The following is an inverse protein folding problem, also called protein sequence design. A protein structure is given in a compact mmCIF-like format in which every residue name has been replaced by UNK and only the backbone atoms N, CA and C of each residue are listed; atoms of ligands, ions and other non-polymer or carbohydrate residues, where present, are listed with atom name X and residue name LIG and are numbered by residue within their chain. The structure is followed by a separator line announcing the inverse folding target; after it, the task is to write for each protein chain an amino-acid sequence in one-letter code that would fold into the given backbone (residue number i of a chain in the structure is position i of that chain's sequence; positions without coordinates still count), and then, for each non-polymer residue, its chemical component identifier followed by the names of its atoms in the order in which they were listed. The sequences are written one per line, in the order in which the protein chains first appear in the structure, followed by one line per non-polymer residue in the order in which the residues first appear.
data_IF_591735214348
#
_entry.id   IF_591735214348
#
_cell.length_a   1.000
_cell.length_b   1.000
_cell.length_c   1.000
_cell.angle_alpha   90.00
_cell.angle_beta   90.00
_cell.angle_gamma   90.00
#
_symmetry.space_group_name_H-M   'P 1'
#
loop_
_entity.id
_entity.type
_entity.pdbx_description
1 polymer ?
#
# COMPACT_ATOMS: atom_id res chain seq x y z
N UNK A 1 18.94 -11.37 21.73
CA UNK A 1 19.06 -10.80 20.36
C UNK A 1 17.33 -9.70 19.58
N UNK A 2 17.69 -8.62 19.74
CA UNK A 2 16.64 -8.09 19.51
C UNK A 2 15.37 -8.84 18.62
N UNK A 3 14.36 -9.08 18.52
CA UNK A 3 13.56 -9.83 17.64
C UNK A 3 12.73 -8.92 16.83
N UNK A 4 12.22 -9.15 15.72
CA UNK A 4 11.30 -8.63 14.63
C UNK A 4 10.21 -9.41 14.56
N UNK A 5 8.87 -9.05 15.28
CA UNK A 5 7.78 -9.43 15.04
C UNK A 5 7.08 -8.61 14.07
N UNK A 6 7.22 -9.50 12.79
CA UNK A 6 6.17 -8.77 11.43
C UNK A 6 4.83 -8.91 11.29
N UNK A 7 3.91 -8.23 11.92
CA UNK A 7 2.68 -8.16 11.13
C UNK A 7 2.59 -7.88 9.77
N UNK A 8 2.79 -8.46 8.59
CA UNK A 8 2.33 -8.24 7.40
C UNK A 8 0.76 -7.98 6.93
N UNK A 9 0.81 -7.45 5.86
CA UNK A 9 -0.66 -8.12 4.97
C UNK A 9 -0.82 -8.77 4.78
N UNK A 10 -2.00 -9.33 4.35
CA UNK A 10 -2.45 -10.33 3.65
C UNK A 10 -2.22 -10.28 2.14
N UNK A 11 -1.55 -11.49 1.91
CA UNK A 11 -0.93 -11.69 0.38
C UNK A 11 -1.90 -11.69 -0.51
N UNK A 12 -1.92 -11.26 -1.70
CA UNK A 12 -2.88 -11.33 -3.17
C UNK A 12 -2.17 -11.35 -3.52
N UNK A 13 -2.07 -12.82 -4.99
CA UNK A 13 -1.14 -12.24 -6.31
C UNK A 13 -1.36 -10.53 -7.18
N UNK A 14 -2.30 -10.48 -7.11
CA UNK A 14 -2.74 -9.15 -8.24
C UNK A 14 -2.58 -7.81 -7.03
N UNK A 15 -1.89 -7.54 -5.80
CA UNK A 15 -1.96 -6.96 -5.11
C UNK A 15 -0.42 -6.48 -4.66
N UNK A 16 -0.09 -5.36 -4.72
CA UNK A 16 1.45 -4.72 -4.00
C UNK A 16 1.72 -5.80 -2.40
N UNK A 17 0.71 -5.91 -1.83
CA UNK A 17 1.12 -6.68 0.02
C UNK A 17 1.71 -7.25 -0.57
N UNK A 18 1.20 -7.92 -1.75
CA UNK A 18 2.37 -9.55 -1.79
C UNK A 18 4.04 -9.09 -2.27
N UNK A 19 3.89 -8.23 -2.88
CA UNK A 19 4.92 -7.44 -3.00
C UNK A 19 6.07 -7.02 -2.27
N UNK A 20 5.20 -6.31 -1.21
CA UNK A 20 5.70 -5.32 -0.17
C UNK A 20 6.36 -6.98 0.69
N UNK A 21 5.70 -7.84 1.28
CA UNK A 21 6.02 -8.87 1.62
C UNK A 21 7.10 -9.68 1.60
N UNK A 22 7.11 -9.60 0.50
CA UNK A 22 8.67 -10.35 -0.26
C UNK A 22 9.83 -9.43 -0.06
N UNK A 23 9.42 -8.36 -0.58
CA UNK A 23 10.31 -7.45 -0.54
C UNK A 23 10.99 -7.16 0.62
N UNK A 24 9.79 -6.61 1.65
CA UNK A 24 10.26 -7.01 3.00
C UNK A 24 11.20 -7.33 4.15
N UNK A 25 11.02 -8.99 3.40
CA UNK A 25 11.64 -10.52 3.16
C UNK A 25 13.16 -10.46 3.12
N UNK A 26 13.24 -10.17 1.78
CA UNK A 26 14.33 -9.87 1.47
C UNK A 26 15.52 -8.75 1.99
N UNK A 27 15.08 -7.79 2.76
CA UNK A 27 15.53 -6.86 3.12
C UNK A 27 16.04 -7.54 4.50
N UNK A 28 15.01 -7.99 5.26
CA UNK A 28 15.45 -8.44 6.14
C UNK A 28 16.59 -9.54 6.43
N UNK A 29 16.63 -10.54 5.35
CA UNK A 29 17.65 -11.73 5.43
C UNK A 29 18.77 -11.08 5.43
N UNK A 30 19.07 -10.46 3.40
CA UNK A 30 20.15 -9.51 3.66
C UNK A 30 20.73 -8.42 5.12
N UNK A 31 20.04 -8.19 5.77
CA UNK A 31 20.18 -7.35 7.16
C UNK A 31 20.98 -8.52 7.77
N UNK A 32 20.35 -9.67 8.05
CA UNK A 32 20.37 -10.90 9.16
C UNK A 32 19.49 -10.48 10.46
N UNK A 33 18.54 -9.66 10.02
CA UNK A 33 17.70 -9.34 11.29
C UNK A 33 16.99 -10.73 11.48
N UNK A 34 16.91 -10.65 12.71
CA UNK A 34 15.93 -11.97 13.29
C UNK A 34 14.14 -11.84 13.48
N UNK A 35 13.58 -12.46 12.49
CA UNK A 35 12.48 -11.65 12.09
C UNK A 35 11.09 -13.21 12.35
N UNK A 36 10.58 -13.02 13.32
CA UNK A 36 8.96 -13.69 13.23
C UNK A 36 8.19 -13.19 12.57
N UNK A 37 7.54 -14.04 11.44
CA UNK A 37 6.54 -13.69 10.63
C UNK A 37 5.20 -14.30 10.87
N UNK A 38 4.76 -13.52 11.83
CA UNK A 38 3.41 -13.77 12.49
C UNK A 38 2.15 -14.08 11.16
N UNK A 39 1.34 -15.21 11.68
CA UNK A 39 0.85 -15.42 10.80
C UNK A 39 -0.68 -14.97 10.75
N UNK A 40 -0.98 -14.57 9.35
CA UNK A 40 -2.99 -14.66 9.62
C UNK A 40 -3.50 -15.68 9.07
N UNK A 41 -5.04 -15.90 9.52
CA UNK A 41 -5.61 -17.37 8.49
C UNK A 41 -6.62 -15.88 7.38
N UNK A 42 -6.69 -16.90 6.17
CA UNK A 42 -7.75 -16.55 5.17
C UNK A 42 -9.19 -17.06 5.50
N UNK A 43 -9.30 -16.24 4.93
CA UNK A 43 -11.21 -17.02 4.37
C UNK A 43 -11.18 -17.86 2.90
N UNK A 44 -11.39 -19.20 3.32
CA UNK A 44 -11.55 -20.14 2.47
C UNK A 44 -12.09 -19.47 0.71
N UNK A 45 -13.39 -18.50 0.98
CA UNK A 45 -13.86 -18.10 -0.18
C UNK A 45 -13.92 -16.48 -0.49
N UNK A 46 -12.52 -16.16 -0.12
CA UNK A 46 -12.06 -14.88 -0.58
C UNK A 46 -12.59 -15.20 -1.97
N UNK A 47 -13.18 -14.54 -2.72
CA UNK A 47 -13.25 -14.31 -4.15
C UNK A 47 -11.83 -13.38 -4.64
N UNK A 48 -11.15 -14.08 -5.63
CA UNK A 48 -10.38 -13.30 -5.91
C UNK A 48 -10.28 -11.79 -5.86
N UNK A 49 -9.48 -10.96 -5.07
CA UNK A 49 -9.71 -9.51 -4.98
C UNK A 49 -9.57 -8.63 -6.60
N UNK A 50 -10.99 -8.94 -7.21
CA UNK A 50 -10.84 -8.23 -8.41
C UNK A 50 -10.32 -7.13 -8.53
N UNK A 51 -9.29 -6.84 -9.61
CA UNK A 51 -8.33 -5.84 -9.88
C UNK A 51 -9.12 -4.52 -9.94
N UNK A 52 -8.78 -3.96 -9.20
CA UNK A 52 -9.58 -2.42 -8.96
C UNK A 52 -10.61 -2.19 -7.48
N UNK A 53 -10.63 -3.12 -7.52
CA UNK A 53 -11.73 -3.26 -6.00
C UNK A 53 -10.28 -3.28 -4.56
N UNK A 54 -10.63 -2.32 -3.88
CA UNK A 54 -10.65 -1.39 -2.68
C UNK A 54 -10.73 -2.54 -1.63
N UNK A 55 -10.00 -3.12 -0.74
CA UNK A 55 -10.38 -4.16 0.58
C UNK A 55 -11.57 -5.38 0.44
N UNK A 56 -11.56 -6.54 0.46
CA UNK A 56 -12.48 -7.14 1.43
C UNK A 56 -12.53 -6.76 2.95
N UNK A 57 -13.38 -6.36 3.33
CA UNK A 57 -13.36 -5.59 4.69
C UNK A 57 -13.60 -6.84 5.61
N UNK A 58 -14.24 -8.06 5.08
CA UNK A 58 -14.40 -9.33 6.01
C UNK A 58 -13.32 -9.87 5.65
N UNK A 59 -12.81 -10.07 4.63
CA UNK A 59 -11.12 -10.88 4.53
C UNK A 59 -10.26 -9.92 5.11
N UNK A 60 -10.04 -8.92 5.06
CA UNK A 60 -8.73 -7.85 5.61
C UNK A 60 -9.36 -8.02 7.47
N UNK A 61 -10.49 -8.11 7.78
CA UNK A 61 -10.38 -8.22 9.11
C UNK A 61 -10.42 -9.64 9.58
N UNK A 62 -10.71 -10.32 8.97
CA UNK A 62 -10.85 -11.87 9.44
C UNK A 62 -8.83 -11.94 9.61
N UNK A 63 -8.10 -12.10 8.48
CA UNK A 63 -6.98 -12.08 8.67
C UNK A 63 -6.35 -11.27 9.74
N UNK A 64 -6.65 -10.33 9.60
CA UNK A 64 -5.97 -9.37 11.07
C UNK A 64 -6.14 -9.71 12.22
N UNK A 65 -7.46 -10.04 12.58
CA UNK A 65 -8.01 -10.43 13.92
C UNK A 65 -7.05 -11.75 13.82
N UNK A 66 -7.03 -12.78 13.40
CA UNK A 66 -6.39 -13.71 13.42
C UNK A 66 -5.02 -13.83 13.54
N UNK A 67 -4.46 -12.68 13.19
CA UNK A 67 -3.02 -12.51 12.90
C UNK A 67 -2.46 -11.92 14.47
N UNK A 68 -3.84 -11.35 15.05
CA UNK A 68 -3.27 -10.19 16.07
C UNK A 68 -3.49 -11.65 17.43
N UNK A 69 -4.56 -12.78 17.44
CA UNK A 69 -4.70 -13.47 18.25
C UNK A 69 -3.04 -14.14 18.26
N UNK A 70 -2.92 -14.81 17.34
CA UNK A 70 -1.39 -15.04 17.03
C UNK A 70 -0.09 -14.58 17.84
N UNK A 71 -0.27 -13.11 17.67
CA UNK A 71 0.44 -12.36 18.37
C UNK A 71 0.42 -12.27 20.12
N UNK A 72 -1.00 -11.86 20.33
CA UNK A 72 -1.26 -12.50 21.78
C UNK A 72 -1.12 -13.70 22.33
N UNK A 73 -0.54 -15.08 21.87
CA UNK A 73 -0.49 -16.20 22.45
C UNK A 73 1.23 -16.21 22.38
N UNK A 74 1.61 -15.80 21.26
CA UNK A 74 3.16 -15.14 21.60
C UNK A 74 3.45 -14.20 23.02
N UNK A 75 2.88 -13.23 23.08
CA UNK A 75 2.71 -12.50 24.12
C UNK A 75 2.65 -13.63 25.46
N UNK A 76 1.53 -13.90 25.47
CA UNK A 76 1.17 -14.92 26.69
C UNK A 76 2.41 -15.99 27.42
N UNK A 77 2.83 -16.62 25.80
CA UNK A 77 4.13 -17.59 26.02
C UNK A 77 5.50 -17.00 26.73
N UNK A 78 5.12 -16.15 26.65
CA UNK A 78 6.94 -14.79 27.32
C UNK A 78 7.51 -15.05 25.95
N UNK A 79 7.20 -15.43 24.34
CA UNK A 79 8.44 -15.25 23.34
C UNK A 79 8.23 -13.83 22.89
N UNK A 80 7.17 -12.73 23.20
CA UNK A 80 7.38 -11.34 23.05
C UNK A 80 7.67 -10.92 24.42
N UNK A 81 8.93 -10.40 24.06
CA UNK A 81 9.96 -9.67 25.43
C UNK A 81 10.06 -7.91 25.37
N UNK A 82 10.20 -7.16 26.20
CA UNK A 82 10.30 -6.12 25.97
C UNK A 82 11.67 -5.37 25.18
N UNK A 83 12.45 -5.87 25.13
CA UNK A 83 13.63 -6.01 23.99
C UNK A 83 13.11 -5.94 22.54
N UNK A 84 11.79 -6.83 22.40
CA UNK A 84 11.77 -6.67 21.30
C UNK A 84 10.78 -5.83 20.82
N UNK A 85 10.54 -5.74 18.97
CA UNK A 85 9.72 -5.07 18.13
C UNK A 85 8.54 -5.78 17.56
N UNK A 86 7.48 -5.07 17.99
CA UNK A 86 6.50 -5.20 16.76
C UNK A 86 6.40 -4.19 15.82
N UNK A 87 6.40 -4.69 14.38
CA UNK A 87 6.17 -4.11 13.40
C UNK A 87 4.91 -4.10 12.45
N UNK A 88 4.14 -3.74 12.32
CA UNK A 88 2.73 -3.56 11.47
C UNK A 88 3.26 -2.43 10.41
N UNK A 89 3.08 -3.50 9.36
CA UNK A 89 2.88 -2.74 7.90
C UNK A 89 1.80 -2.28 7.43
N UNK A 90 0.74 -1.91 8.23
CA UNK A 90 0.16 -1.33 8.38
C UNK A 90 -0.79 -0.88 9.61
N UNK A 91 -0.65 0.83 9.64
CA UNK A 91 -1.56 0.95 11.13
C UNK A 91 -2.95 0.36 11.20
N UNK A 92 -3.75 0.57 10.39
CA UNK A 92 -5.37 -0.38 10.27
C UNK A 92 -4.72 -1.29 10.48
N UNK A 93 -4.62 -2.13 11.88
CA UNK A 93 -4.80 -3.70 12.10
C UNK A 93 -5.87 -3.58 13.13
N UNK A 94 -6.86 -4.25 12.20
CA UNK A 94 -7.89 -4.83 13.26
C UNK A 94 -7.33 -5.74 13.92
N UNK A 95 -8.29 -5.60 15.43
CA UNK A 95 -7.76 -6.39 17.11
C UNK A 95 -6.44 -5.21 17.33
N UNK A 96 -5.99 -4.80 17.16
CA UNK A 96 -4.96 -3.67 17.48
C UNK A 96 -5.18 -3.34 19.05
N UNK A 97 -6.06 -2.89 19.49
CA UNK A 97 -6.76 -2.23 20.45
C UNK A 97 -6.23 -2.98 21.91
N UNK A 98 -6.40 -4.87 21.16
CA UNK A 98 -6.27 -5.61 22.39
C UNK A 98 -4.87 -5.41 22.85
N UNK A 99 -3.55 -4.85 22.26
CA UNK A 99 -2.71 -4.33 22.70
C UNK A 99 -2.28 -3.17 23.20
N UNK A 100 -3.35 -2.20 23.83
CA UNK A 100 -3.32 -1.83 24.72
C UNK A 100 -4.03 -1.90 26.18
N UNK A 101 -5.07 -3.18 26.39
CA UNK A 101 -5.56 -3.88 27.57
C UNK A 101 -4.24 -4.85 27.87
N UNK A 102 -3.61 -5.48 27.16
CA UNK A 102 -2.19 -6.12 27.63
C UNK A 102 -1.11 -4.85 28.08
N UNK A 103 -0.84 -4.14 27.04
CA UNK A 103 0.17 -3.57 27.43
C UNK A 103 0.22 -2.53 28.89
N UNK A 104 -0.92 -2.39 28.96
CA UNK A 104 -1.50 -1.53 30.51
C UNK A 104 -1.36 -2.44 32.01
N UNK A 105 -0.91 -4.08 31.52
CA UNK A 105 -1.45 -4.49 32.54
C UNK A 105 0.32 -5.29 32.98
N UNK A 106 1.13 -4.87 32.13
CA UNK A 106 2.55 -5.10 32.64
C UNK A 106 3.62 -4.00 32.12
N UNK A 107 5.03 -3.92 33.52
CA UNK A 107 5.30 -2.68 33.27
C UNK A 107 6.09 -1.98 32.15
N UNK A 108 6.61 -1.36 31.55
CA UNK A 108 6.59 -0.32 30.66
C UNK A 108 8.13 -1.01 30.23
N UNK A 109 9.17 -0.81 30.96
CA UNK A 109 9.90 -1.49 30.92
C UNK A 109 10.04 -2.84 29.89
N UNK A 110 9.17 -3.70 30.32
CA UNK A 110 8.68 -5.01 29.38
C UNK A 110 7.82 -4.97 28.39
N UNK A 111 7.43 -3.86 28.05
CA UNK A 111 6.77 -3.49 26.69
C UNK A 111 7.82 -3.85 25.76
N UNK A 112 6.92 -4.37 24.31
CA UNK A 112 7.89 -4.13 23.32
C UNK A 112 7.63 -2.81 22.30
N UNK A 113 8.27 -2.53 21.75
CA UNK A 113 8.41 -1.68 20.82
C UNK A 113 7.42 -1.61 19.94
N UNK A 114 6.76 -0.79 19.30
CA UNK A 114 5.60 -1.05 18.03
C UNK A 114 5.73 -0.12 17.36
N UNK A 115 6.22 -0.46 15.86
CA UNK A 115 6.53 0.37 14.67
C UNK A 115 5.15 -0.12 14.09
N UNK A 116 4.56 1.02 13.23
CA UNK A 116 3.81 1.04 12.31
C UNK A 116 3.75 1.67 11.10
N UNK A 117 3.71 1.41 10.21
CA UNK A 117 3.49 1.91 8.66
C UNK A 117 1.81 2.98 8.43
N UNK A 118 2.21 3.89 8.02
CA UNK A 118 0.96 4.62 7.49
C UNK A 118 1.08 4.84 6.22
N UNK A 119 -0.55 4.00 5.83
CA UNK A 119 -0.60 4.43 4.42
C UNK A 119 -2.08 4.60 4.00
N UNK A 120 -2.75 4.93 4.88
CA UNK A 120 -4.12 6.25 5.01
C UNK A 120 -4.25 6.90 5.66
N UNK A 121 -4.65 8.18 5.91
CA UNK A 121 -5.01 9.04 6.63
C UNK A 121 -6.40 9.75 7.16
N UNK A 122 -7.09 9.77 7.81
CA UNK A 122 -8.48 10.39 8.44
C UNK A 122 -8.40 11.40 8.39
N UNK A 123 -7.19 12.25 8.16
CA UNK A 123 -7.42 13.54 7.76
C UNK A 123 -6.97 14.38 6.08
N UNK A 124 -6.47 13.26 5.40
CA UNK A 124 -6.41 13.34 3.74
C UNK A 124 -8.31 13.56 3.60
N UNK A 125 -8.40 14.45 2.64
CA UNK A 125 -9.96 14.58 2.36
C UNK A 125 -9.87 13.73 0.78
N UNK A 126 -8.81 13.83 0.30
CA UNK A 126 -8.71 12.84 -0.82
C UNK A 126 -8.16 11.42 -0.89
N UNK A 127 -8.33 10.85 0.75
CA UNK A 127 -8.11 9.37 0.66
C UNK A 127 -9.06 9.02 0.74
N UNK A 128 -9.30 7.62 0.35
CA UNK A 128 -10.22 6.83 0.09
C UNK A 128 -11.75 6.63 1.56
N UNK A 129 -11.03 6.97 2.49
CA UNK A 129 -11.71 6.71 3.73
C UNK A 129 -12.32 8.20 4.08
N UNK A 130 -12.50 9.03 3.13
CA UNK A 130 -13.21 9.94 3.28
C UNK A 130 -14.12 9.80 2.48
N UNK A 131 -14.17 9.58 1.11
CA UNK A 131 -14.80 8.91 -0.06
C UNK A 131 -16.12 7.75 0.48
N UNK A 132 -15.41 7.03 1.51
CA UNK A 132 -16.56 6.10 1.73
C UNK A 132 -17.08 6.10 3.19
N UNK A 133 -16.73 7.69 4.08
CA UNK A 133 -17.22 8.00 4.98
C UNK A 133 -16.80 7.53 6.52
N UNK A 134 -15.84 7.15 5.95
CA UNK A 134 -15.06 6.29 7.07
C UNK A 134 -14.45 7.43 8.05
N UNK A 135 -14.25 8.55 7.66
CA UNK A 135 -12.80 9.35 8.12
C UNK A 135 -13.23 9.82 9.91
N UNK A 136 -14.33 9.27 10.34
CA UNK A 136 -15.11 10.02 11.82
C UNK A 136 -14.68 8.40 12.79
N UNK A 137 -14.66 7.96 12.21
CA UNK A 137 -14.04 5.94 12.74
C UNK A 137 -12.27 6.02 12.71
N UNK A 138 -12.49 6.36 11.40
CA UNK A 138 -10.93 6.18 11.33
C UNK A 138 -9.79 6.96 11.93
N UNK A 139 -10.20 8.50 12.20
CA UNK A 139 -9.50 9.20 13.25
C UNK A 139 -9.23 9.04 14.58
N UNK A 140 -10.37 8.51 15.07
CA UNK A 140 -10.47 7.80 16.61
C UNK A 140 -9.75 6.17 16.73
N UNK A 141 -9.58 5.49 15.67
CA UNK A 141 -8.72 4.57 15.47
C UNK A 141 -7.31 5.02 15.22
N UNK A 142 -7.11 6.20 14.40
CA UNK A 142 -5.88 6.70 14.39
C UNK A 142 -5.06 7.20 16.37
N UNK A 143 -5.94 8.10 16.55
CA UNK A 143 -5.50 8.33 18.09
C UNK A 143 -5.76 7.25 18.11
N UNK A 144 -5.66 6.00 18.73
CA UNK A 144 -5.74 5.02 19.42
C UNK A 144 -3.96 4.10 19.42
N UNK A 145 -4.14 4.15 18.13
CA UNK A 145 -2.71 3.60 17.42
C UNK A 145 -1.67 5.05 18.13
N UNK A 146 -1.64 6.12 17.86
CA UNK A 146 -0.72 7.38 18.26
C UNK A 146 -0.14 7.09 19.71
N UNK A 147 -1.13 6.84 20.55
CA UNK A 147 -1.24 6.67 22.01
C UNK A 147 -0.13 5.24 22.38
N UNK A 148 -1.09 4.35 21.35
CA UNK A 148 -0.02 2.78 21.98
C UNK A 148 1.41 3.16 21.63
N UNK A 149 1.94 3.65 20.42
CA UNK A 149 2.78 4.23 19.64
C UNK A 149 3.84 4.75 20.79
N UNK A 150 3.32 5.59 20.92
CA UNK A 150 3.88 6.62 21.93
C UNK A 150 4.00 5.92 23.14
N UNK A 151 3.41 4.92 23.92
CA UNK A 151 3.34 4.70 24.61
C UNK A 151 4.52 3.30 25.12
N UNK A 152 4.61 2.76 23.68
CA UNK A 152 5.99 1.65 23.48
C UNK A 152 7.00 2.21 23.15
N UNK A 153 7.18 3.13 22.99
CA UNK A 153 8.33 4.14 22.87
C UNK A 153 8.79 3.98 21.39
N UNK A 154 7.88 3.29 20.53
CA UNK A 154 8.38 2.92 18.99
C UNK A 154 8.10 4.72 17.86
N UNK A 155 7.26 3.93 16.67
CA UNK A 155 7.27 5.23 15.89
C UNK A 155 6.49 5.13 14.84
N UNK A 156 5.94 5.75 14.43
CA UNK A 156 5.17 5.84 12.74
C UNK A 156 6.22 6.30 11.60
N UNK A 157 6.02 5.16 10.33
CA UNK A 157 6.42 5.48 9.09
C UNK A 157 5.52 5.94 8.21
N UNK A 158 6.02 6.84 7.73
CA UNK A 158 5.31 7.85 7.00
C UNK A 158 6.05 7.88 5.82
N UNK A 159 5.25 7.91 4.68
CA UNK A 159 5.94 7.41 3.06
C UNK A 159 6.47 8.61 2.34
N UNK A 160 5.93 10.06 2.72
CA UNK A 160 6.31 11.70 2.33
C UNK A 160 6.12 12.16 3.60
N UNK A 161 6.64 13.68 3.21
CA UNK A 161 6.41 14.64 4.35
C UNK A 161 4.84 15.10 4.24
N UNK A 162 4.18 15.18 3.71
CA UNK A 162 2.99 15.32 3.85
C UNK A 162 1.98 15.34 4.43
N UNK A 163 2.16 13.34 4.35
CA UNK A 163 1.38 12.33 5.43
C UNK A 163 2.56 13.19 6.59
N UNK A 164 3.31 13.16 6.99
CA UNK A 164 4.29 13.47 8.51
C UNK A 164 3.70 14.98 8.78
N UNK A 165 3.35 15.80 8.00
CA UNK A 165 2.50 17.16 8.16
C UNK A 165 0.66 16.91 8.39
N UNK A 166 0.26 16.34 7.92
CA UNK A 166 -1.11 16.03 8.39
C UNK A 166 -1.02 15.28 9.78
N UNK A 167 0.09 14.32 9.95
CA UNK A 167 -0.07 13.75 11.33
C UNK A 167 -0.01 14.55 12.21
N UNK A 168 0.75 15.72 12.20
CA UNK A 168 1.43 16.61 13.17
C UNK A 168 0.01 17.42 12.94
N UNK A 169 -0.77 17.84 12.28
CA UNK A 169 -2.06 18.57 12.54
C UNK A 169 -3.01 18.01 12.82
N UNK A 170 -2.99 16.77 12.89
CA UNK A 170 -3.92 15.60 13.47
C UNK A 170 -3.78 15.81 15.12
N UNK A 171 -2.89 15.90 15.54
CA UNK A 171 -2.11 16.11 16.78
C UNK A 171 -1.11 15.07 16.97
N UNK A 172 -1.04 13.91 16.32
CA UNK A 172 0.18 12.92 16.74
C UNK A 172 1.25 13.18 17.73
N UNK A 173 1.86 12.48 18.61
CA UNK A 173 2.74 12.81 19.65
C UNK A 173 3.67 11.61 19.67
N UNK A 174 3.36 10.54 18.73
CA UNK A 174 4.49 9.41 18.85
C UNK A 174 5.60 10.38 17.42
N UNK A 175 6.89 9.77 17.71
CA UNK A 175 7.77 9.80 16.73
C UNK A 175 7.34 9.34 15.09
N UNK A 176 7.44 10.43 14.46
CA UNK A 176 7.10 9.86 12.58
C UNK A 176 8.54 10.56 12.05
N UNK A 177 8.77 9.05 11.46
CA UNK A 177 9.78 9.36 10.74
C UNK A 177 9.14 8.97 9.12
N UNK A 178 9.95 10.17 8.00
CA UNK A 178 9.52 10.21 6.54
C UNK A 178 10.89 8.84 6.34
N UNK A 179 9.74 7.99 5.43
CA UNK A 179 10.38 6.42 4.85
C UNK A 179 11.11 6.74 3.43
N UNK A 180 10.36 8.01 3.04
CA UNK A 180 10.80 8.70 1.27
C UNK A 180 9.65 6.97 0.53
N UNK A 181 8.60 6.70 0.50
CA UNK A 181 7.79 5.79 0.17
C UNK A 181 7.70 4.20 0.48
N UNK A 182 6.92 3.06 -0.54
CA UNK A 182 7.09 1.93 0.34
C UNK A 182 8.43 1.45 -0.37
N UNK A 183 8.83 0.22 0.18
CA UNK A 183 9.63 -0.69 -0.23
C UNK A 183 9.43 -1.10 -1.10
N UNK A 184 10.69 -1.13 -2.33
CA UNK A 184 10.62 -1.18 -4.02
C UNK A 184 11.72 -2.18 -4.24
N UNK A 185 11.53 -3.28 -4.47
CA UNK A 185 12.08 -3.91 -5.18
C UNK A 185 12.16 -3.94 -6.27
N UNK A 186 14.04 -2.98 -6.22
CA UNK A 186 14.42 -2.71 -7.68
C UNK A 186 14.90 -4.26 -8.48
N UNK A 187 14.95 -5.15 -7.86
CA UNK A 187 15.81 -6.37 -8.27
C UNK A 187 14.56 -6.87 -9.18
N UNK A 188 13.66 -7.33 -8.24
CA UNK A 188 12.27 -7.97 -8.98
C UNK A 188 11.84 -7.36 -10.14
N UNK A 189 11.91 -6.02 -10.06
CA UNK A 189 11.39 -5.37 -11.41
C UNK A 189 12.47 -5.35 -12.70
N UNK A 190 13.58 -5.59 -12.15
CA UNK A 190 15.06 -5.98 -13.29
C UNK A 190 14.86 -7.01 -13.72
N UNK A 191 13.87 -8.31 -13.15
CA UNK A 191 14.41 -9.71 -13.43
C UNK A 191 13.00 -9.68 -13.89
N UNK A 192 12.04 -8.80 -13.98
CA UNK A 192 10.69 -9.16 -14.57
C UNK A 192 10.94 -8.50 -16.23
N UNK A 193 11.84 -7.48 -16.45
CA UNK A 193 12.18 -7.21 -17.48
C UNK A 193 13.25 -7.56 -18.45
N UNK A 194 13.75 -8.46 -18.17
CA UNK A 194 14.61 -9.68 -18.28
C UNK A 194 16.39 -9.07 -18.07
N UNK A 195 16.29 -8.83 -16.60
CA UNK A 195 17.68 -8.11 -16.63
C UNK A 195 17.80 -6.33 -16.95
N UNK A 196 19.14 -5.95 -16.13
CA UNK A 196 19.42 -4.52 -15.99
C UNK A 196 20.09 -3.76 -17.51
N UNK A 197 20.33 -4.79 -18.50
CA UNK A 197 20.54 -4.89 -20.06
C UNK A 197 19.47 -4.63 -20.65
N UNK A 198 18.42 -4.97 -20.35
CA UNK A 198 16.84 -4.45 -20.97
C UNK A 198 16.49 -3.15 -21.00
N UNK A 199 16.76 -2.56 -19.83
CA UNK A 199 16.57 -1.03 -19.51
C UNK A 199 16.95 0.18 -20.79
N UNK A 200 15.52 0.29 -21.67
CA UNK A 200 15.38 1.30 -22.38
C UNK A 200 16.10 2.29 -21.55
N UNK A 201 17.55 3.19 -22.51
CA UNK A 201 17.26 4.55 -22.09
C UNK A 201 16.59 5.43 -22.30
N UNK A 202 16.62 6.46 -21.38
CA UNK A 202 15.12 7.12 -21.44
C UNK A 202 14.94 8.31 -22.87
N UNK A 203 15.78 8.35 -23.58
CA UNK A 203 16.02 9.14 -24.48
C UNK A 203 15.48 7.94 -25.80
N UNK A 204 15.38 6.57 -25.70
CA UNK A 204 15.25 6.19 -27.01
C UNK A 204 13.81 5.91 -26.54
N UNK A 205 13.07 6.01 -25.58
CA UNK A 205 11.23 5.85 -25.15
C UNK A 205 10.94 6.68 -26.31
N UNK A 206 9.72 5.88 -27.02
CA UNK A 206 8.54 7.03 -27.37
C UNK A 206 7.95 7.61 -26.34
N UNK A 207 7.64 9.05 -26.92
CA UNK A 207 6.62 9.66 -26.11
C UNK A 207 5.54 9.08 -25.76
N UNK A 208 5.08 8.84 -24.62
CA UNK A 208 4.34 7.98 -24.19
C UNK A 208 3.99 8.73 -22.65
N UNK A 209 2.71 8.99 -22.51
CA UNK A 209 2.08 9.33 -21.25
C UNK A 209 1.32 8.20 -20.60
N UNK A 210 2.10 7.35 -19.60
CA UNK A 210 0.61 6.30 -18.89
C UNK A 210 -0.08 6.72 -17.95
N UNK A 211 -1.16 6.11 -17.76
CA UNK A 211 -1.72 6.21 -16.59
C UNK A 211 -1.76 4.93 -15.69
N UNK A 212 -0.52 4.56 -14.88
CA UNK A 212 -0.52 3.36 -14.21
C UNK A 212 -0.97 3.39 -12.51
N UNK A 213 -2.62 3.59 -12.47
CA UNK A 213 -3.26 3.39 -11.43
C UNK A 213 -4.46 2.41 -11.18
N UNK A 214 -5.05 2.61 -9.90
CA UNK A 214 -6.54 2.30 -10.28
C UNK A 214 -7.48 3.21 -11.11
N UNK A 215 -8.12 3.06 -12.41
CA UNK A 215 -8.96 3.92 -12.73
C UNK A 215 -10.17 4.67 -11.58
N UNK A 216 -9.85 4.30 -10.66
CA UNK A 216 -11.21 4.89 -9.26
C UNK A 216 -11.08 6.67 -9.29
N UNK A 217 -11.97 6.84 -9.21
CA UNK A 217 -12.14 8.33 -8.87
C UNK A 217 -11.34 9.17 -8.01
N UNK A 218 -10.21 8.28 -6.62
CA UNK A 218 -9.31 9.06 -6.02
C UNK A 218 -7.88 9.29 -6.71
N UNK A 219 -7.98 8.52 -8.05
CA UNK A 219 -6.77 8.22 -8.99
C UNK A 219 -6.83 9.55 -9.70
N UNK A 220 -8.33 9.85 -10.08
CA UNK A 220 -8.68 11.43 -11.21
C UNK A 220 -8.38 10.81 -12.33
N UNK A 221 -8.79 9.94 -12.91
CA UNK A 221 -8.86 9.40 -14.38
C UNK A 221 -9.22 10.11 -14.89
N UNK A 222 -10.53 10.96 -14.90
CA UNK A 222 -11.17 12.42 -15.27
C UNK A 222 -9.71 13.37 -15.90
N UNK A 223 -9.23 13.93 -15.09
CA UNK A 223 -8.07 14.95 -15.16
C UNK A 223 -7.35 14.26 -16.27
N UNK A 224 -6.82 13.07 -15.97
CA UNK A 224 -5.76 12.40 -17.22
C UNK A 224 -6.50 12.44 -18.89
N UNK A 225 -8.00 12.07 -18.58
CA UNK A 225 -8.64 11.80 -20.32
C UNK A 225 -8.80 13.83 -20.48
N UNK A 226 -8.87 14.25 -19.80
CA UNK A 226 -8.82 15.59 -20.12
C UNK A 226 -7.15 16.23 -20.46
N UNK A 227 -6.36 15.91 -19.84
CA UNK A 227 -5.41 16.39 -20.90
C UNK A 227 -5.09 15.49 -21.90
N UNK A 228 -5.46 14.64 -22.15
CA UNK A 228 -5.68 13.77 -22.96
C UNK A 228 -6.44 14.86 -24.66
N UNK A 229 -7.52 15.19 -24.69
CA UNK A 229 -8.43 15.56 -25.03
C UNK A 229 -7.78 17.05 -25.53
N UNK A 230 -7.13 18.05 -24.26
CA UNK A 230 -6.35 18.90 -24.64
C UNK A 230 -5.18 18.90 -25.68
N UNK A 231 -4.28 17.89 -25.22
CA UNK A 231 -3.35 17.65 -25.49
C UNK A 231 -3.43 17.39 -27.64
N UNK A 232 -4.65 16.75 -27.88
CA UNK A 232 -4.55 16.35 -29.25
C UNK A 232 -5.77 17.57 -29.56
N UNK A 233 -6.19 18.57 -28.92
CA UNK A 233 -6.57 20.01 -29.44
C UNK A 233 -5.15 20.42 -30.19
N UNK A 234 -4.34 20.78 -29.34
CA UNK A 234 -3.29 21.76 -29.29
C UNK A 234 -1.65 21.65 -29.82
N UNK A 235 -1.26 19.89 -29.87
CA UNK A 235 0.00 19.74 -29.76
C UNK A 235 0.17 19.20 -31.53
N UNK A 236 1.12 19.60 -31.66
CA UNK A 236 1.78 19.33 -33.19
C UNK A 236 2.76 18.01 -33.26
N UNK A 237 3.22 17.69 -32.19
CA UNK A 237 4.23 16.66 -32.04
C UNK A 237 3.23 15.23 -31.52
N UNK A 238 3.56 14.25 -32.28
CA UNK A 238 3.12 12.81 -31.69
C UNK A 238 3.80 12.17 -30.32
N UNK A 239 2.25 12.46 -29.33
CA UNK A 239 2.59 11.33 -28.01
C UNK A 239 1.02 10.35 -28.37
N UNK A 240 1.94 9.91 -27.31
CA UNK A 240 0.79 7.93 -26.99
C UNK A 240 -0.13 8.74 -25.47
N UNK A 241 -0.91 7.94 -25.50
CA UNK A 241 -1.61 8.23 -23.74
C UNK A 241 -1.89 6.70 -23.99
N UNK A 242 -1.32 6.00 -22.70
CA UNK A 242 -1.95 4.83 -22.36
C UNK A 242 -2.74 4.79 -20.88
N UNK A 243 -3.36 3.67 -20.79
CA UNK A 243 -4.32 3.41 -19.47
C UNK A 243 -3.27 1.62 -19.61
N UNK A 244 -2.95 1.20 -18.01
CA UNK A 244 -2.67 0.44 -17.97
C UNK A 244 -3.35 -0.88 -16.96
N UNK A 245 -3.98 -1.47 -16.97
CA UNK A 245 -4.41 -2.68 -15.68
C UNK A 245 -4.35 -4.13 -16.27
N UNK A 246 -4.37 -4.74 -14.70
CA UNK A 246 -4.16 -6.04 -14.93
C UNK A 246 -5.27 -7.03 -15.00
N UNK A 247 -6.20 -6.35 -14.79
CA UNK A 247 -7.37 -7.27 -15.13
C UNK A 247 -8.25 -5.81 -16.10
N UNK A 248 -9.44 -6.48 -16.31
CA UNK A 248 -10.15 -5.91 -17.29
C UNK A 248 -10.37 -4.49 -16.46
N UNK A 249 -10.78 -3.00 -17.11
CA UNK A 249 -10.61 -1.77 -17.09
C UNK A 249 -12.23 -1.22 -16.25
N UNK A 250 -11.96 -1.18 -15.10
CA UNK A 250 -13.29 -0.73 -13.99
C UNK A 250 -12.53 0.30 -13.66
N UNK A 251 -14.18 0.76 -12.85
CA UNK A 251 -14.19 2.03 -11.92
C UNK A 251 -15.26 2.12 -11.26
N UNK A 252 -14.76 2.88 -9.89
CA UNK A 252 -15.99 3.39 -9.01
C UNK A 252 -17.08 4.45 -9.80
N UNK A 253 -16.61 5.03 -10.74
CA UNK A 253 -17.76 5.42 -11.32
C UNK A 253 -17.40 4.79 -13.04
N UNK A 254 -18.77 4.37 -13.54
CA UNK A 254 -18.57 3.95 -15.06
C UNK A 254 -18.19 4.70 -16.19
N UNK A 255 -18.82 6.25 -16.04
CA UNK A 255 -18.90 6.96 -16.97
C UNK A 255 -17.39 7.39 -17.22
N UNK A 256 -15.90 7.15 -16.29
CA UNK A 256 -14.91 7.10 -16.62
C UNK A 256 -14.39 5.77 -17.38
N UNK A 257 -14.94 4.84 -17.16
CA UNK A 257 -14.78 3.48 -18.15
C UNK A 257 -15.15 3.80 -19.91
N UNK A 258 -16.63 4.19 -19.42
CA UNK A 258 -17.18 4.75 -20.88
C UNK A 258 -16.31 5.81 -21.78
N UNK A 259 -15.96 6.75 -21.36
CA UNK A 259 -15.50 7.75 -21.44
C UNK A 259 -14.19 7.29 -22.43
N UNK A 260 -13.30 6.61 -21.43
CA UNK A 260 -11.68 5.63 -21.70
C UNK A 260 -12.45 4.89 -23.43
N UNK A 261 -12.77 4.00 -23.23
CA UNK A 261 -13.33 3.25 -24.20
C UNK A 261 -13.53 4.29 -25.71
N UNK A 262 -14.39 5.04 -24.99
CA UNK A 262 -14.98 6.08 -26.55
C UNK A 262 -13.22 6.82 -26.92
N UNK A 263 -12.64 7.42 -26.17
CA UNK A 263 -11.25 7.84 -26.55
C UNK A 263 -10.39 6.50 -27.30
N UNK A 264 -10.46 5.23 -26.92
CA UNK A 264 -9.92 4.16 -27.58
C UNK A 264 -10.21 4.37 -28.88
N UNK A 265 -11.57 4.38 -29.12
CA UNK A 265 -12.21 3.95 -30.56
C UNK A 265 -11.70 5.26 -31.73
N UNK A 266 -11.89 6.54 -30.63
CA UNK A 266 -11.13 7.36 -31.22
C UNK A 266 -9.67 7.45 -31.80
N UNK A 267 -8.90 6.82 -31.40
CA UNK A 267 -7.51 6.41 -31.15
C UNK A 267 -6.90 7.60 -30.40
N UNK A 268 -7.38 8.24 -29.70
CA UNK A 268 -6.95 9.27 -28.72
C UNK A 268 -5.93 8.59 -27.83
N UNK A 269 -6.57 7.17 -27.26
CA UNK A 269 -5.61 6.43 -25.98
C UNK A 269 -5.41 4.74 -26.40
N UNK A 270 -4.54 4.31 -25.47
CA UNK A 270 -4.23 2.99 -25.84
C UNK A 270 -4.60 2.20 -24.39
N UNK A 271 -5.78 1.26 -23.93
CA UNK A 271 -6.09 0.62 -23.60
C UNK A 271 -5.35 -0.54 -23.71
N UNK A 272 -4.39 -0.73 -22.24
CA UNK A 272 -3.65 -2.13 -22.37
C UNK A 272 -4.08 -3.02 -20.78
N UNK A 273 -5.75 -3.31 -21.00
CA UNK A 273 -6.28 -4.18 -19.82
C UNK A 273 -6.02 -5.97 -20.19
N UNK A 274 -6.18 -6.48 -18.98
CA UNK A 274 -5.91 -8.20 -18.52
C UNK A 274 -3.96 -8.41 -18.60
N UNK A 275 -3.33 -7.29 -18.71
CA UNK A 275 -2.05 -7.55 -18.95
C UNK A 275 -1.12 -8.15 -17.43
N UNK A 276 -0.52 -9.10 -17.69
CA UNK A 276 0.40 -9.47 -16.91
C UNK A 276 1.44 -8.56 -16.11
N UNK A 277 2.13 -8.87 -14.76
CA UNK A 277 2.78 -8.02 -14.15
C UNK A 277 4.08 -7.71 -15.48
N UNK A 278 4.47 -8.55 -15.59
CA UNK A 278 5.51 -8.56 -16.66
C UNK A 278 5.52 -7.68 -18.04
N UNK A 279 3.95 -7.85 -18.77
CA UNK A 279 3.67 -6.92 -19.77
C UNK A 279 3.44 -5.48 -18.82
N UNK A 280 3.23 -5.46 -17.56
CA UNK A 280 2.93 -4.24 -17.12
C UNK A 280 4.14 -3.25 -17.17
N UNK A 281 5.45 -4.19 -16.45
CA UNK A 281 6.73 -3.61 -16.33
C UNK A 281 7.07 -3.19 -17.70
N UNK A 282 7.36 -4.24 -18.46
CA UNK A 282 7.84 -3.60 -19.99
C UNK A 282 7.02 -2.85 -20.70
N UNK A 283 5.68 -2.44 -20.25
CA UNK A 283 5.09 -1.40 -20.88
C UNK A 283 5.84 -0.32 -20.10
N UNK A 284 5.68 0.28 -19.02
CA UNK A 284 6.77 1.21 -18.01
C UNK A 284 7.90 1.57 -18.62
N UNK A 285 8.65 0.18 -18.94
CA UNK A 285 10.33 0.53 -19.35
C UNK A 285 10.44 1.03 -21.17
N UNK A 286 8.84 1.18 -21.59
CA UNK A 286 8.80 1.59 -22.75
C UNK A 286 7.89 2.95 -22.88
N UNK A 287 7.75 3.88 -21.78
CA UNK A 287 7.19 5.16 -21.35
C UNK A 287 8.18 6.13 -21.14
N UNK A 288 7.86 7.01 -21.46
CA UNK A 288 8.73 8.09 -21.64
C UNK A 288 8.19 8.83 -20.22
#
# INVERSE_FOLDING_TARGET
MRKLYYMGLESYEARYTLQLTEWNRRVFERRAMDVEYVPGSTIDNTQAISVGQVLDAHGRSYFAMSQMMNLVQLMKNGDVTGEDVIYFEDMFQPGFESLGYIMNQIPRDQCPQIFVRCLAQAIDPDDFVHVWGMARWMNLYEQMVNEMVAFSGGAVLATNEEMVAHMRIAGWTAPIYNISGLAFGQEEVLERIGGKANIKPFDSRPWRVGFAARFDQEKQPGFFMDLVDLYHSRATQPCEFAIYSGGPLRSNNSAYVERARRMEAEGKIRIYDNISKNEYYAHLNNTR
#
